data_IF_094781389317
#
_entry.id   IF_094781389317
#
_cell.length_a   1.000
_cell.length_b   1.000
_cell.length_c   1.000
_cell.angle_alpha   90.00
_cell.angle_beta   90.00
_cell.angle_gamma   90.00
#
_symmetry.space_group_name_H-M   'P 1'
#
loop_
_entity.id
_entity.type
_entity.pdbx_description
1 polymer ?
#
# COMPACT_ATOMS: atom_id res chain seq x y z
N UNK A 1 49.84 54.88 -56.70
CA UNK A 1 48.29 55.29 -57.29
C UNK A 1 47.09 54.31 -56.66
N UNK A 2 46.14 55.41 -56.16
CA UNK A 2 45.01 56.15 -56.52
C UNK A 2 43.92 55.07 -56.56
N UNK A 3 42.88 55.11 -55.74
CA UNK A 3 41.88 55.53 -55.29
C UNK A 3 40.33 55.10 -55.91
N UNK A 4 39.66 54.31 -55.24
CA UNK A 4 38.18 54.67 -55.35
C UNK A 4 37.30 53.25 -56.15
N UNK A 5 36.28 52.77 -55.98
CA UNK A 5 35.20 53.62 -55.34
C UNK A 5 34.41 52.31 -54.53
N UNK A 6 33.87 52.37 -53.29
CA UNK A 6 32.58 52.01 -52.75
C UNK A 6 31.91 51.77 -53.57
N UNK A 7 30.82 49.94 -53.42
CA UNK A 7 29.58 49.47 -53.77
C UNK A 7 28.76 48.81 -52.80
N UNK A 8 28.59 49.67 -51.83
CA UNK A 8 27.38 48.80 -51.29
C UNK A 8 26.13 48.55 -51.81
N UNK A 9 26.18 46.97 -51.91
CA UNK A 9 25.14 46.23 -52.11
C UNK A 9 24.49 45.57 -50.76
N UNK A 10 23.12 46.52 -50.61
CA UNK A 10 22.49 46.01 -49.30
C UNK A 10 21.82 45.17 -49.76
N UNK A 11 22.25 43.96 -49.49
CA UNK A 11 21.40 42.69 -49.42
C UNK A 11 20.23 42.72 -48.07
N UNK A 12 19.14 43.12 -48.63
CA UNK A 12 17.91 42.84 -47.94
C UNK A 12 17.62 41.67 -47.99
N UNK A 13 18.21 41.09 -47.14
CA UNK A 13 17.71 39.34 -46.35
C UNK A 13 16.19 39.45 -45.55
N UNK A 14 15.48 39.18 -47.38
CA UNK A 14 13.44 39.04 -46.68
C UNK A 14 13.69 37.93 -46.28
N UNK A 15 13.67 37.79 -44.59
CA UNK A 15 13.33 37.07 -43.33
C UNK A 15 11.98 36.88 -43.75
N UNK A 16 11.17 36.12 -44.43
CA UNK A 16 9.70 35.35 -44.77
C UNK A 16 9.75 34.70 -43.43
N UNK A 17 9.89 34.87 -42.19
CA UNK A 17 9.71 33.56 -41.34
C UNK A 17 7.68 33.45 -41.02
N UNK A 18 7.80 32.29 -41.79
CA UNK A 18 6.33 31.97 -41.96
C UNK A 18 6.42 31.24 -40.44
N UNK A 19 5.67 31.68 -39.61
CA UNK A 19 5.16 31.46 -38.62
C UNK A 19 4.39 30.47 -38.73
N UNK A 20 5.36 28.75 -38.64
CA UNK A 20 4.50 27.35 -38.54
C UNK A 20 3.34 27.49 -37.43
N UNK A 21 2.37 27.28 -37.13
CA UNK A 21 1.39 27.14 -35.95
C UNK A 21 1.54 25.30 -35.60
N UNK A 22 1.88 25.91 -34.39
CA UNK A 22 2.29 24.18 -34.14
C UNK A 22 0.98 23.47 -34.34
N UNK A 23 0.85 22.71 -34.97
CA UNK A 23 0.35 21.65 -35.46
C UNK A 23 0.40 20.76 -34.38
N UNK A 24 -0.63 20.62 -33.80
CA UNK A 24 -1.08 19.72 -32.50
C UNK A 24 -1.33 18.69 -33.19
N UNK A 25 -0.21 17.53 -32.67
CA UNK A 25 -0.04 15.87 -33.29
C UNK A 25 -0.89 15.29 -32.81
N UNK A 26 -1.57 14.66 -32.82
CA UNK A 26 -2.37 13.84 -32.35
C UNK A 26 -1.91 12.24 -32.17
N UNK A 27 -1.15 11.80 -32.77
CA UNK A 27 -0.86 10.45 -33.05
C UNK A 27 -0.57 10.51 -31.55
N UNK A 28 0.28 10.93 -30.42
CA UNK A 28 0.72 10.38 -29.36
C UNK A 28 -0.73 10.19 -28.60
N UNK A 29 -1.73 10.52 -28.72
CA UNK A 29 -3.13 10.38 -27.80
C UNK A 29 -3.67 9.15 -28.57
N UNK A 30 -3.51 9.34 -29.78
CA UNK A 30 -4.07 7.61 -30.49
C UNK A 30 -3.36 6.76 -30.43
N UNK A 31 -2.06 6.41 -29.78
CA UNK A 31 -1.54 5.07 -29.29
C UNK A 31 -1.65 4.89 -27.95
N UNK A 32 -1.98 6.27 -27.26
CA UNK A 32 -2.44 5.98 -26.03
C UNK A 32 -4.30 5.01 -25.73
N UNK A 33 -4.97 5.65 -26.81
CA UNK A 33 -6.17 5.09 -26.88
C UNK A 33 -6.38 3.60 -26.53
N UNK A 34 -6.07 2.80 -27.20
CA UNK A 34 -6.39 1.37 -26.97
C UNK A 34 -6.31 1.26 -25.46
N UNK A 35 -5.05 1.51 -24.71
CA UNK A 35 -4.82 1.68 -23.73
C UNK A 35 -5.84 1.91 -22.73
N UNK A 36 -6.07 3.93 -22.71
CA UNK A 36 -7.03 4.22 -21.86
C UNK A 36 -8.75 3.63 -22.10
N UNK A 37 -8.60 3.10 -23.19
CA UNK A 37 -10.10 2.12 -23.61
C UNK A 37 -10.25 1.21 -22.43
N UNK A 38 -8.85 0.33 -22.34
CA UNK A 38 -9.16 -1.10 -21.62
C UNK A 38 -9.06 -0.61 -20.12
N UNK A 39 -8.55 0.06 -19.67
CA UNK A 39 -8.34 0.87 -17.99
C UNK A 39 -9.80 1.63 -18.08
N UNK A 40 -10.64 2.18 -18.73
CA UNK A 40 -11.71 2.79 -19.03
C UNK A 40 -13.23 1.33 -18.63
N UNK A 41 -13.11 0.54 -19.09
CA UNK A 41 -14.14 -0.16 -19.46
C UNK A 41 -13.98 -1.33 -18.41
N UNK A 42 -12.55 -1.88 -17.91
CA UNK A 42 -12.06 -3.03 -17.21
C UNK A 42 -11.75 -1.85 -15.69
N UNK A 43 -11.91 -0.79 -15.40
CA UNK A 43 -11.63 -0.27 -14.14
C UNK A 43 -12.35 0.51 -13.68
N UNK A 44 -12.98 1.70 -14.80
CA UNK A 44 -13.42 3.18 -14.25
C UNK A 44 -14.79 2.34 -14.85
N UNK A 45 -15.49 1.48 -15.17
CA UNK A 45 -16.89 1.27 -15.08
C UNK A 45 -17.02 0.94 -14.33
N UNK A 46 -16.97 -0.27 -13.40
CA UNK A 46 -17.08 -0.92 -12.64
C UNK A 46 -17.16 -0.03 -11.25
N UNK A 47 -15.97 0.52 -11.12
CA UNK A 47 -16.10 1.80 -10.12
C UNK A 47 -17.00 2.59 -9.86
N UNK A 48 -17.17 2.73 -11.43
CA UNK A 48 -18.26 4.04 -11.73
C UNK A 48 -19.79 3.05 -10.99
N UNK A 49 -20.39 1.90 -11.78
CA UNK A 49 -21.02 1.07 -10.98
C UNK A 49 -21.40 0.92 -9.73
N UNK A 50 -20.17 0.67 -9.25
CA UNK A 50 -19.85 0.81 -7.19
C UNK A 50 -20.31 2.20 -6.85
N UNK A 51 -20.29 3.32 -7.35
CA UNK A 51 -20.19 4.68 -6.98
C UNK A 51 -21.87 4.93 -7.30
N UNK A 52 -22.38 4.85 -8.47
CA UNK A 52 -23.97 4.36 -8.35
C UNK A 52 -24.71 3.61 -7.01
N UNK A 53 -24.46 2.19 -7.25
CA UNK A 53 -24.89 1.54 -6.28
C UNK A 53 -24.64 2.18 -5.04
N UNK A 54 -23.88 2.77 -4.20
CA UNK A 54 -24.18 3.03 -3.01
C UNK A 54 -24.97 4.79 -2.65
N UNK A 55 -25.40 5.04 -4.03
CA UNK A 55 -26.82 6.06 -3.19
C UNK A 55 -28.14 5.16 -3.82
N UNK A 56 -28.34 3.70 -3.86
CA UNK A 56 -29.48 2.90 -4.14
C UNK A 56 -29.39 2.10 -2.66
N UNK A 57 -31.01 1.90 -2.14
CA UNK A 57 -31.25 1.22 -1.47
C UNK A 57 -30.91 -0.66 -2.07
N UNK A 58 -29.75 -1.02 -2.13
CA UNK A 58 -29.88 -2.65 -2.72
C UNK A 58 -29.66 -3.49 -1.73
N UNK A 59 -30.44 -4.76 -1.01
CA UNK A 59 -30.80 -5.38 -0.08
C UNK A 59 -31.22 -6.88 -0.91
N UNK A 60 -31.12 -6.89 -1.97
CA UNK A 60 -31.80 -8.39 -2.43
C UNK A 60 -31.00 -8.48 -4.11
N UNK A 61 -30.42 -9.69 -4.26
CA UNK A 61 -29.93 -10.25 -5.20
C UNK A 61 -31.39 -10.12 -6.54
N UNK A 62 -32.51 -10.01 -6.35
CA UNK A 62 -33.56 -9.58 -7.03
C UNK A 62 -33.55 -8.30 -8.01
N UNK A 63 -32.58 -7.55 -7.40
CA UNK A 63 -32.73 -6.08 -7.80
C UNK A 63 -31.21 -6.14 -9.00
N UNK A 64 -30.27 -6.98 -7.93
CA UNK A 64 -29.60 -7.02 -9.21
C UNK A 64 -30.04 -7.67 -10.52
N UNK A 65 -30.04 -8.83 -10.61
CA UNK A 65 -30.75 -9.37 -11.56
C UNK A 65 -31.88 -8.74 -12.16
N UNK A 66 -32.38 -7.05 -11.99
CA UNK A 66 -33.65 -7.00 -12.36
C UNK A 66 -34.84 -7.24 -12.05
N UNK A 67 -35.80 -8.09 -11.14
CA UNK A 67 -36.65 -8.60 -11.20
C UNK A 67 -37.26 -7.38 -9.95
N UNK A 68 -35.98 -6.27 -9.21
CA UNK A 68 -36.96 -4.84 -8.39
C UNK A 68 -35.77 -4.19 -8.88
N UNK A 69 -37.04 -3.06 -8.31
CA UNK A 69 -36.47 -1.72 -9.13
C UNK A 69 -35.27 -1.37 -7.69
N UNK A 70 -34.32 -0.30 -8.34
CA UNK A 70 -33.21 0.13 -7.52
C UNK A 70 -33.60 1.60 -6.75
N UNK A 71 -34.51 1.32 -5.77
CA UNK A 71 -34.68 3.20 -4.82
C UNK A 71 -33.60 3.84 -4.84
N UNK A 72 -34.06 4.83 -5.32
CA UNK A 72 -32.88 6.13 -4.64
C UNK A 72 -32.92 6.32 -3.06
N UNK A 73 -31.80 5.99 -2.45
CA UNK A 73 -32.24 6.74 -1.32
C UNK A 73 -31.15 7.90 -1.14
N UNK A 74 -30.35 8.64 -2.01
CA UNK A 74 -29.40 9.86 -1.93
C UNK A 74 -28.34 9.14 -1.14
N UNK A 75 -27.84 10.20 -0.05
CA UNK A 75 -27.03 9.75 1.26
C UNK A 75 -27.62 9.06 2.16
N UNK A 76 -28.77 8.29 1.96
CA UNK A 76 -29.15 7.51 2.70
C UNK A 76 -28.15 5.82 3.46
N UNK A 77 -27.40 5.71 2.64
CA UNK A 77 -26.38 4.60 3.12
C UNK A 77 -25.25 5.26 4.04
N UNK A 78 -24.92 6.45 3.17
CA UNK A 78 -23.66 6.99 4.44
C UNK A 78 -24.45 7.75 5.71
N UNK A 79 -25.35 8.50 5.56
CA UNK A 79 -25.88 8.61 7.06
C UNK A 79 -25.72 7.63 8.01
N UNK A 80 -26.32 6.32 7.18
CA UNK A 80 -26.51 5.02 8.66
C UNK A 80 -25.17 5.31 8.93
N UNK A 81 -23.96 4.61 7.83
CA UNK A 81 -22.82 3.92 8.24
C UNK A 81 -22.16 5.07 9.40
N UNK A 82 -22.23 6.16 8.90
CA UNK A 82 -21.49 7.88 9.88
C UNK A 82 -22.23 7.38 10.81
N UNK A 83 -23.55 6.95 11.05
CA UNK A 83 -24.45 7.46 12.38
C UNK A 83 -23.76 5.84 13.14
N UNK A 84 -23.55 4.89 12.95
CA UNK A 84 -23.48 3.44 13.22
C UNK A 84 -22.24 3.64 14.28
N UNK A 85 -22.25 3.21 15.64
CA UNK A 85 -20.74 3.69 16.63
C UNK A 85 -20.06 2.38 15.87
N UNK A 86 -20.47 1.17 15.48
CA UNK A 86 -19.71 0.16 14.91
C UNK A 86 -18.45 1.12 13.94
N UNK A 87 -18.96 1.55 13.49
CA UNK A 87 -18.15 2.42 11.89
C UNK A 87 -16.57 3.05 12.45
N UNK A 88 -16.95 3.55 13.08
CA UNK A 88 -15.64 3.86 14.10
C UNK A 88 -14.94 3.31 15.21
N UNK A 89 -15.52 2.08 15.31
CA UNK A 89 -14.41 1.10 15.62
C UNK A 89 -13.49 0.59 14.53
N UNK A 90 -14.43 0.32 13.14
CA UNK A 90 -13.86 -0.22 12.47
C UNK A 90 -12.66 0.66 11.38
N UNK A 91 -13.30 1.45 11.37
CA UNK A 91 -12.52 3.10 10.77
C UNK A 91 -11.07 3.47 12.00
N UNK A 92 -10.95 2.86 13.40
CA UNK A 92 -10.32 3.38 14.18
C UNK A 92 -9.22 2.04 13.82
N UNK A 93 -9.64 0.48 13.61
CA UNK A 93 -9.44 -0.63 13.20
C UNK A 93 -8.58 -0.67 12.07
N UNK A 94 -8.67 -0.23 11.20
CA UNK A 94 -8.40 0.20 9.58
C UNK A 94 -6.99 1.10 9.84
N UNK A 95 -6.82 2.36 10.34
CA UNK A 95 -6.21 3.21 10.03
C UNK A 95 -4.80 3.13 11.29
N UNK A 96 -5.27 2.53 12.47
CA UNK A 96 -4.46 2.07 13.53
C UNK A 96 -3.86 0.94 13.07
N UNK A 97 -4.23 -0.14 12.46
CA UNK A 97 -3.87 -1.19 11.56
C UNK A 97 -2.66 -1.05 10.94
N UNK A 98 -3.25 0.00 10.21
CA UNK A 98 -2.34 0.47 8.37
C UNK A 98 -1.39 1.28 9.04
N UNK A 99 -1.76 2.19 10.15
CA UNK A 99 -0.57 2.75 10.32
C UNK A 99 0.92 2.38 10.49
N UNK A 100 0.51 1.36 11.85
CA UNK A 100 1.37 0.44 12.30
C UNK A 100 1.69 -0.67 11.42
N UNK A 101 1.49 -1.18 10.48
CA UNK A 101 2.01 -2.23 9.44
C UNK A 101 2.67 -1.49 8.54
N UNK A 102 2.66 0.22 8.34
CA UNK A 102 3.32 1.01 7.33
C UNK A 102 4.50 1.54 8.08
N UNK A 103 4.64 1.48 9.45
CA UNK A 103 5.98 2.39 9.92
C UNK A 103 7.01 0.70 10.02
N UNK A 104 6.47 -0.87 10.60
CA UNK A 104 6.94 -1.69 10.66
C UNK A 104 7.45 -2.26 9.41
N UNK A 105 7.24 -2.39 8.53
CA UNK A 105 7.61 -2.69 7.51
C UNK A 105 8.40 -1.66 6.57
N UNK A 106 8.14 -0.30 7.01
CA UNK A 106 9.45 0.14 6.67
C UNK A 106 10.49 0.44 7.39
N UNK A 107 10.22 0.53 8.72
CA UNK A 107 11.34 -0.44 9.46
C UNK A 107 12.57 -1.13 9.15
N UNK A 108 11.39 -2.26 9.38
CA UNK A 108 12.66 -3.81 9.00
C UNK A 108 13.06 -3.63 7.84
N UNK A 109 12.21 -3.16 6.10
CA UNK A 109 12.51 -3.32 5.28
C UNK A 109 13.62 -2.06 5.21
N UNK A 110 13.37 -1.42 5.43
CA UNK A 110 14.83 -0.27 5.45
C UNK A 110 16.08 -0.90 6.41
N UNK A 111 16.07 -1.60 7.66
CA UNK A 111 17.34 -2.05 8.11
C UNK A 111 17.73 -3.55 7.49
N UNK A 112 16.70 -3.92 6.58
CA UNK A 112 17.15 -5.22 6.26
C UNK A 112 17.80 -4.40 4.64
N UNK A 113 17.62 -3.25 4.14
CA UNK A 113 18.39 -2.99 2.64
C UNK A 113 19.47 -2.47 3.03
N UNK A 114 19.46 -1.72 4.34
CA UNK A 114 20.85 -1.09 4.46
C UNK A 114 21.80 -2.34 4.76
N UNK A 115 21.39 -3.65 5.57
CA UNK A 115 22.01 -4.73 5.81
C UNK A 115 22.93 -5.34 4.26
N UNK A 116 21.80 -5.47 3.35
CA UNK A 116 22.04 -5.70 1.73
C UNK A 116 23.22 -5.10 0.99
N UNK A 117 22.84 -3.90 1.27
CA UNK A 117 23.95 -2.66 1.03
C UNK A 117 25.66 -3.24 1.25
N UNK A 118 25.36 -3.67 2.82
CA UNK A 118 27.20 -3.92 3.67
C UNK A 118 26.97 -5.38 3.13
N UNK A 119 26.44 -6.08 2.40
CA UNK A 119 26.72 -7.49 2.06
C UNK A 119 27.67 -7.97 0.55
N UNK A 120 28.48 -8.87 0.67
CA UNK A 120 29.11 -8.95 -0.83
C UNK A 120 28.22 -9.05 -1.78
N UNK A 121 28.57 -9.17 -3.31
CA UNK A 121 27.68 -9.13 -4.32
C UNK A 121 26.81 -10.31 -4.49
N UNK A 122 26.97 -11.57 -3.96
CA UNK A 122 26.70 -12.73 -4.19
C UNK A 122 25.49 -12.76 -2.80
N UNK A 123 26.33 -12.78 -1.83
CA UNK A 123 25.06 -12.74 -0.18
C UNK A 123 24.42 -11.80 -0.23
N UNK A 124 24.31 -10.73 -1.17
CA UNK A 124 23.09 -9.89 -0.75
C UNK A 124 22.42 -10.07 -2.11
N UNK A 125 22.36 -10.79 -3.13
CA UNK A 125 21.84 -11.59 -3.78
C UNK A 125 20.93 -12.58 -3.60
N UNK A 126 21.42 -13.70 -2.81
CA UNK A 126 21.12 -15.26 -2.04
C UNK A 126 19.79 -14.52 -0.81
N UNK A 127 21.04 -13.21 -0.01
CA UNK A 127 19.95 -12.88 0.97
C UNK A 127 18.17 -12.06 0.07
N UNK A 128 18.32 -11.38 -1.14
CA UNK A 128 17.38 -10.58 -1.76
C UNK A 128 16.53 -11.57 -2.26
N UNK A 129 17.01 -12.25 -3.20
CA UNK A 129 16.64 -13.62 -3.82
C UNK A 129 15.46 -14.49 -2.62
N UNK A 130 16.34 -14.79 -1.23
CA UNK A 130 15.29 -15.43 -0.52
C UNK A 130 14.47 -15.23 0.11
N UNK A 131 14.32 -13.47 0.78
CA UNK A 131 13.35 -12.65 1.09
C UNK A 131 12.24 -12.53 -0.03
N UNK A 132 12.59 -11.91 -1.31
CA UNK A 132 11.76 -11.68 -2.71
C UNK A 132 10.65 -13.27 -2.70
N UNK A 133 11.14 -14.42 -2.02
CA UNK A 133 10.29 -15.44 -2.37
C UNK A 133 9.50 -15.66 -1.23
N UNK A 134 9.51 -14.73 -0.37
CA UNK A 134 8.33 -14.48 0.07
C UNK A 134 7.21 -13.36 0.11
N UNK A 135 8.09 -12.76 -0.60
CA UNK A 135 7.13 -11.16 -1.42
C UNK A 135 5.84 -11.94 -2.45
N UNK A 136 7.10 -13.21 -3.13
CA UNK A 136 6.05 -13.48 -4.38
C UNK A 136 5.03 -14.79 -4.10
N UNK A 137 5.23 -15.17 -2.84
CA UNK A 137 4.14 -16.13 -2.29
C UNK A 137 2.50 -15.39 -2.49
N UNK A 138 1.66 -16.56 -3.19
CA UNK A 138 0.61 -15.24 -2.96
C UNK A 138 0.13 -15.23 -1.36
N UNK A 139 -0.82 -14.47 -1.57
CA UNK A 139 -0.79 -13.97 -0.44
C UNK A 139 -2.08 -14.94 0.76
N UNK A 140 -2.49 -15.52 -0.01
CA UNK A 140 -3.80 -16.68 0.26
C UNK A 140 -3.17 -17.83 1.28
N UNK A 141 -2.15 -18.50 -0.05
CA UNK A 141 -1.21 -19.06 0.36
C UNK A 141 -0.18 -18.90 1.87
N UNK A 142 0.25 -18.04 1.94
CA UNK A 142 1.30 -17.80 2.49
C UNK A 142 0.27 -17.65 3.98
N UNK A 143 -0.82 -16.83 3.91
CA UNK A 143 -1.64 -16.70 5.26
C UNK A 143 -2.08 -18.21 5.64
N UNK A 144 -2.42 -18.89 4.76
CA UNK A 144 -2.65 -20.82 5.16
C UNK A 144 -1.62 -20.64 6.21
N UNK A 145 -0.54 -20.84 5.53
CA UNK A 145 0.43 -21.45 6.69
C UNK A 145 0.78 -20.63 7.66
N UNK A 146 0.57 -19.41 8.02
CA UNK A 146 0.79 -18.83 8.98
C UNK A 146 -0.29 -19.10 10.07
N UNK A 147 -1.73 -19.39 9.65
CA UNK A 147 -3.15 -19.87 10.34
C UNK A 147 -2.65 -21.15 10.83
N UNK A 148 -1.84 -22.06 10.19
CA UNK A 148 -1.22 -23.18 10.50
C UNK A 148 -0.34 -23.24 11.73
N UNK A 149 0.66 -22.09 11.76
CA UNK A 149 1.96 -22.18 12.61
C UNK A 149 1.18 -21.55 13.93
N UNK A 150 0.01 -21.25 13.73
CA UNK A 150 -0.63 -20.87 15.01
C UNK A 150 -2.26 -21.37 14.98
N UNK A 151 -2.02 -22.70 14.77
CA UNK A 151 -2.81 -23.62 15.24
C UNK A 151 -3.12 -23.80 16.41
N UNK A 152 -4.10 -23.90 17.08
CA UNK A 152 -4.58 -24.28 18.27
C UNK A 152 -4.20 -25.10 19.27
N UNK A 153 -4.05 -26.50 17.99
CA UNK A 153 -3.42 -27.93 18.93
C UNK A 153 -2.26 -28.30 18.37
N UNK A 154 -1.77 -28.15 16.94
CA UNK A 154 -0.72 -29.36 16.38
C UNK A 154 0.33 -27.42 15.76
N UNK A 155 0.01 -26.35 16.18
CA UNK A 155 0.60 -25.18 16.01
C UNK A 155 2.13 -25.03 16.07
N UNK A 156 3.45 -24.48 15.36
CA UNK A 156 4.38 -24.60 15.47
C UNK A 156 4.64 -23.57 17.27
N UNK A 157 3.72 -22.48 17.01
CA UNK A 157 3.47 -21.59 17.97
C UNK A 157 2.91 -22.08 19.59
N UNK A 158 2.40 -23.22 19.52
CA UNK A 158 1.41 -23.56 20.84
C UNK A 158 2.55 -24.65 21.18
N UNK A 159 3.49 -25.49 19.96
CA UNK A 159 4.35 -26.20 20.63
C UNK A 159 5.44 -25.85 21.11
N UNK A 160 5.96 -24.51 20.69
CA UNK A 160 6.79 -23.75 21.09
C UNK A 160 6.21 -23.19 22.52
N UNK A 161 5.41 -23.14 22.93
CA UNK A 161 5.64 -22.53 23.89
C UNK A 161 5.00 -23.05 25.48
N UNK A 162 4.80 -24.64 24.38
CA UNK A 162 4.76 -25.81 25.20
C UNK A 162 6.10 -26.53 25.98
N UNK A 163 7.03 -26.35 24.81
CA UNK A 163 8.26 -26.07 25.39
C UNK A 163 9.04 -25.54 26.23
N UNK A 164 8.22 -24.39 26.74
CA UNK A 164 8.72 -23.14 28.11
C UNK A 164 8.37 -24.28 28.98
N UNK A 165 9.67 -23.98 29.99
CA UNK A 165 9.31 -24.70 31.53
C UNK A 165 8.17 -24.08 32.41
N UNK A 166 7.15 -24.88 32.95
CA UNK A 166 6.55 -24.76 33.13
C UNK A 166 6.32 -23.49 34.60
N UNK A 167 7.34 -23.77 35.04
CA UNK A 167 7.56 -22.47 35.89
C UNK A 167 7.56 -21.26 35.37
N UNK A 168 8.85 -20.80 34.68
CA UNK A 168 8.41 -19.61 33.32
C UNK A 168 7.40 -19.47 32.89
N UNK A 169 6.62 -20.21 32.43
CA UNK A 169 5.52 -20.29 32.01
C UNK A 169 4.36 -19.52 32.77
N UNK A 170 4.06 -20.63 33.64
CA UNK A 170 3.04 -20.06 34.65
C UNK A 170 3.33 -18.51 35.38
N UNK A 171 4.30 -18.34 35.65
CA UNK A 171 4.82 -17.28 36.44
C UNK A 171 4.73 -15.98 35.23
N UNK A 172 5.19 -16.28 33.66
CA UNK A 172 5.20 -14.50 32.94
C UNK A 172 3.79 -14.75 32.08
N UNK A 173 3.07 -16.01 32.52
CA UNK A 173 2.01 -15.79 31.17
C UNK A 173 0.69 -16.48 32.11
N UNK A 174 0.77 -16.67 33.32
CA UNK A 174 -0.22 -17.76 34.00
C UNK A 174 -0.79 -18.83 33.68
N UNK A 175 -0.18 -19.86 32.60
CA UNK A 175 -0.59 -20.74 32.11
C UNK A 175 0.80 -21.24 31.99
N UNK A 176 0.59 -22.74 32.37
CA UNK A 176 1.20 -24.03 31.59
C UNK A 176 1.26 -24.57 30.37
N UNK A 177 0.10 -24.87 30.17
CA UNK A 177 -0.52 -25.80 29.08
C UNK A 177 -0.99 -24.62 28.17
N UNK A 178 -0.41 -24.64 26.77
CA UNK A 178 -1.10 -23.90 25.66
C UNK A 178 -1.66 -24.54 24.64
N UNK A 179 -1.82 -26.00 24.70
CA UNK A 179 -2.78 -26.60 23.52
C UNK A 179 -4.32 -26.66 23.71
N UNK A 180 -4.93 -25.85 23.04
CA UNK A 180 -6.50 -25.08 22.91
C UNK A 180 -6.35 -23.42 23.49
N UNK A 181 -5.20 -23.26 23.23
CA UNK A 181 -5.05 -21.78 23.21
C UNK A 181 -5.80 -21.10 21.85
N UNK A 182 -6.61 -20.25 21.85
CA UNK A 182 -7.51 -19.89 20.85
C UNK A 182 -6.95 -18.44 20.39
N UNK A 183 -5.75 -18.49 19.53
CA UNK A 183 -4.70 -17.00 19.49
C UNK A 183 -5.72 -16.51 18.72
N UNK A 184 -6.62 -16.62 17.36
CA UNK A 184 -7.17 -15.69 17.27
C UNK A 184 -8.50 -15.21 17.83
N UNK A 185 -8.87 -15.66 19.15
CA UNK A 185 -9.94 -15.35 19.67
C UNK A 185 -10.10 -13.85 20.62
N UNK A 186 -9.04 -13.38 20.86
CA UNK A 186 -8.50 -11.99 21.16
C UNK A 186 -8.48 -11.32 20.11
N UNK A 187 -9.01 -9.90 19.86
CA UNK A 187 -8.74 -8.66 18.78
C UNK A 187 -7.17 -8.53 18.79
N UNK A 188 -6.59 -8.01 20.12
CA UNK A 188 -5.29 -7.74 20.29
C UNK A 188 -4.44 -8.70 19.70
N UNK A 189 -4.78 -9.98 19.94
CA UNK A 189 -3.21 -10.58 19.33
C UNK A 189 -3.91 -11.57 18.14
N UNK A 190 -5.46 -11.36 17.30
CA UNK A 190 -5.32 -11.16 16.04
C UNK A 190 -4.87 -9.86 15.18
N UNK A 191 -5.21 -9.11 15.66
CA UNK A 191 -3.95 -7.86 14.86
C UNK A 191 -2.51 -7.84 14.97
N UNK A 192 -1.85 -8.42 16.34
CA UNK A 192 -0.36 -8.68 16.24
C UNK A 192 0.01 -10.40 15.55
N UNK A 193 -0.82 -11.19 15.29
CA UNK A 193 -0.81 -12.34 14.18
C UNK A 193 -1.16 -11.55 12.75
N UNK A 194 -1.92 -11.23 12.22
CA UNK A 194 -2.41 -9.98 11.50
C UNK A 194 -0.77 -9.28 10.98
N UNK A 195 -0.68 -8.29 12.05
CA UNK A 195 0.40 -7.75 11.69
C UNK A 195 1.56 -8.51 11.23
N UNK A 196 2.09 -9.49 11.64
CA UNK A 196 3.22 -10.24 11.64
C UNK A 196 3.33 -10.93 10.35
N UNK A 197 1.75 -11.51 9.86
CA UNK A 197 1.83 -11.87 8.60
C UNK A 197 2.08 -10.77 7.71
N UNK A 198 1.02 -9.72 7.61
CA UNK A 198 1.19 -8.42 6.39
C UNK A 198 2.75 -8.39 7.01
N UNK A 199 3.61 -7.65 7.61
CA UNK A 199 5.02 -7.23 7.96
C UNK A 199 6.04 -8.46 7.05
N UNK A 200 5.50 -9.66 7.37
CA UNK A 200 6.59 -10.75 6.66
C UNK A 200 6.57 -10.86 4.82
N UNK A 201 5.13 -10.65 4.70
CA UNK A 201 5.10 -10.43 3.41
C UNK A 201 5.41 -9.38 2.67
N UNK A 202 4.92 -8.14 3.37
CA UNK A 202 5.42 -6.43 3.00
C UNK A 202 7.06 -5.93 2.73
N UNK A 203 7.60 -6.32 3.89
CA UNK A 203 8.97 -5.52 4.37
C UNK A 203 10.25 -6.33 2.70
N UNK A 204 10.18 -7.31 2.24
CA UNK A 204 10.63 -7.97 0.73
C UNK A 204 10.89 -6.62 0.03
N UNK A 205 10.01 -6.40 -0.62
CA UNK A 205 9.70 -5.39 -1.60
C UNK A 205 10.21 -3.73 -1.27
N UNK A 206 10.13 -3.29 0.17
CA UNK A 206 10.86 -2.31 0.94
C UNK A 206 12.22 -2.43 0.46
N UNK A 207 12.87 -3.22 1.27
CA UNK A 207 14.04 -3.79 1.54
C UNK A 207 14.73 -3.98 0.19
N UNK A 208 14.33 -4.75 -1.09
CA UNK A 208 15.01 -4.46 -2.48
C UNK A 208 14.88 -3.00 -3.27
N UNK A 209 13.58 -2.24 -2.58
CA UNK A 209 13.79 -1.32 -3.12
C UNK A 209 14.62 0.39 -2.63
N UNK A 210 14.74 -0.29 -1.39
CA UNK A 210 15.47 0.86 -0.10
C UNK A 210 17.02 0.26 -0.90
N UNK A 211 17.42 -0.82 -1.07
CA UNK A 211 19.05 -1.18 -1.89
C UNK A 211 19.00 -0.75 -3.15
N UNK A 212 18.01 -0.52 -3.85
CA UNK A 212 18.48 0.38 -5.59
C UNK A 212 18.61 1.31 -5.30
N UNK A 213 17.48 2.19 -3.85
CA UNK A 213 17.74 3.74 -3.79
C UNK A 213 19.18 3.65 -3.11
N UNK A 214 19.82 2.78 -2.45
CA UNK A 214 21.14 3.11 -1.78
C UNK A 214 22.43 2.86 -2.47
N UNK A 215 21.74 2.13 -3.90
CA UNK A 215 22.95 2.00 -5.03
C UNK A 215 23.17 3.36 -5.43
N UNK A 216 21.99 4.08 -6.19
CA UNK A 216 22.23 5.25 -6.24
C UNK A 216 23.01 6.68 -5.65
N UNK A 217 23.42 6.20 -4.49
CA UNK A 217 23.99 7.31 -4.15
C UNK A 217 25.65 7.45 -4.04
N UNK A 218 26.33 8.38 -4.42
CA UNK A 218 27.80 8.15 -4.35
C UNK A 218 28.41 7.53 -3.60
N UNK A 219 29.56 6.95 -3.50
CA UNK A 219 30.14 6.35 -2.41
C UNK A 219 31.08 7.65 -1.85
N UNK A 220 31.33 8.18 -2.59
CA UNK A 220 32.28 10.03 -1.88
C UNK A 220 31.49 10.67 -0.84
N UNK A 221 30.46 10.67 -0.95
CA UNK A 221 29.31 10.98 0.10
C UNK A 221 29.41 10.50 1.74
N UNK A 222 29.56 9.26 1.35
CA UNK A 222 29.79 8.37 2.48
C UNK A 222 31.02 8.37 3.30
N UNK A 223 31.86 8.59 1.94
CA UNK A 223 33.85 8.72 2.58
C UNK A 223 33.85 10.60 3.13
N UNK A 224 33.53 11.24 2.60
CA UNK A 224 33.73 12.59 3.25
C UNK A 224 33.22 12.94 4.57
N UNK A 225 32.16 11.97 4.85
CA UNK A 225 31.22 11.90 6.18
C UNK A 225 31.63 11.25 7.23
N UNK A 226 32.84 10.45 6.68
CA UNK A 226 33.84 9.28 7.29
C UNK A 226 34.80 10.50 7.95
N UNK A 227 35.23 11.11 7.18
CA UNK A 227 36.64 12.08 7.09
C UNK A 227 36.66 13.06 8.06
N UNK A 228 34.82 13.80 8.22
CA UNK A 228 34.39 14.63 8.70
C UNK A 228 33.67 14.13 10.58
N UNK A 229 34.00 12.66 11.01
CA UNK A 229 34.31 12.24 12.34
C UNK A 229 32.24 11.79 12.37
N UNK A 230 31.68 12.04 11.34
CA UNK A 230 30.40 11.44 11.16
C UNK A 230 30.10 9.94 11.10
N UNK A 231 29.23 9.62 12.60
CA UNK A 231 28.83 8.07 13.06
C UNK A 231 27.85 7.64 12.27
N UNK A 232 27.23 5.82 12.04
CA UNK A 232 26.61 5.49 11.08
C UNK A 232 25.30 6.31 11.10
N UNK A 233 24.52 6.37 12.40
CA UNK A 233 23.20 6.71 12.72
C UNK A 233 22.83 8.48 11.56
N UNK A 234 24.45 9.43 11.95
CA UNK A 234 24.54 10.76 11.77
C UNK A 234 24.71 10.77 10.26
N UNK A 235 24.96 9.75 9.79
CA UNK A 235 25.20 9.81 7.96
C UNK A 235 23.99 9.12 7.36
N UNK A 236 23.54 8.14 8.36
CA UNK A 236 22.30 8.05 7.77
C UNK A 236 21.14 8.98 7.54
N UNK A 237 20.91 9.41 8.56
CA UNK A 237 19.63 10.73 9.00
C UNK A 237 20.38 12.15 8.10
N UNK A 238 21.43 12.47 7.79
CA UNK A 238 21.92 13.08 7.04
C UNK A 238 22.26 13.18 5.63
N UNK A 239 22.40 12.34 5.29
CA UNK A 239 23.28 11.72 3.87
C UNK A 239 22.15 11.20 3.21
N UNK A 240 22.02 9.76 3.70
CA UNK A 240 20.89 8.80 3.06
C UNK A 240 19.91 8.79 3.45
N UNK A 241 19.11 9.00 4.34
CA UNK A 241 17.68 8.94 4.30
C UNK A 241 17.35 10.89 3.73
N UNK A 242 17.90 11.96 3.58
CA UNK A 242 17.63 12.88 2.75
C UNK A 242 17.31 12.81 1.44
N UNK A 243 18.62 12.24 1.01
CA UNK A 243 19.01 11.85 -0.72
C UNK A 243 17.78 10.52 -1.24
N UNK A 244 17.63 10.12 -0.41
CA UNK A 244 16.04 8.84 -0.31
C UNK A 244 15.45 8.95 -0.35
N UNK A 245 14.58 10.19 0.54
CA UNK A 245 13.26 10.78 0.33
C UNK A 245 12.24 10.33 -0.69
N UNK A 246 12.55 10.90 -1.86
CA UNK A 246 11.80 10.17 -3.18
C UNK A 246 11.05 9.07 -3.04
N UNK A 247 12.09 7.95 -3.46
CA UNK A 247 11.86 6.83 -2.85
C UNK A 247 11.15 6.40 -1.85
N UNK A 248 12.09 6.74 -0.02
CA UNK A 248 10.87 6.13 0.77
C UNK A 248 9.31 6.95 0.68
N UNK A 249 8.75 8.05 -0.05
CA UNK A 249 7.70 8.29 -0.20
C UNK A 249 6.98 7.49 -0.89
N UNK A 250 7.76 6.96 -2.30
CA UNK A 250 6.72 6.01 -3.05
C UNK A 250 6.66 5.06 -2.25
N UNK A 251 7.51 4.47 -1.91
CA UNK A 251 7.42 3.19 -0.53
C UNK A 251 6.11 3.26 0.67
N UNK A 252 6.09 4.41 0.91
CA UNK A 252 5.20 4.80 1.75
C UNK A 252 3.64 4.52 1.03
N UNK A 253 3.23 5.41 0.08
CA UNK A 253 2.23 5.58 -0.34
C UNK A 253 1.87 4.34 -0.63
N UNK A 254 2.70 3.05 -1.54
CA UNK A 254 2.69 1.70 -1.89
C UNK A 254 2.03 0.78 -0.77
N UNK A 255 2.82 1.19 0.19
CA UNK A 255 2.58 0.46 1.53
C UNK A 255 1.25 0.45 2.12
N UNK A 256 0.87 2.14 2.26
CA UNK A 256 -0.13 3.01 2.89
C UNK A 256 -1.57 2.18 1.91
N UNK A 257 -1.71 2.20 1.10
CA UNK A 257 -2.59 1.66 -0.42
C UNK A 257 -2.91 0.18 -0.08
N UNK A 258 -1.97 -0.58 0.04
CA UNK A 258 -1.58 -2.08 0.37
C UNK A 258 -2.61 -2.32 1.57
N UNK A 259 -1.85 -2.29 2.84
CA UNK A 259 -2.37 -1.99 4.68
C UNK A 259 -3.74 -1.39 4.80
N UNK A 260 -4.42 -0.40 4.03
CA UNK A 260 -5.74 -0.37 4.14
C UNK A 260 -6.78 -1.16 3.50
N UNK A 261 -5.91 -1.93 2.30
CA UNK A 261 -6.71 -2.69 1.48
C UNK A 261 -6.54 -4.68 2.06
N UNK A 262 -6.07 -4.58 2.95
CA UNK A 262 -5.49 -6.06 3.28
C UNK A 262 -6.95 -6.63 3.72
N UNK A 263 -7.06 -7.48 3.00
CA UNK A 263 -8.75 -8.51 2.90
C UNK A 263 -8.37 -9.46 3.20
N UNK A 264 -7.30 -10.24 2.23
CA UNK A 264 -7.15 -11.79 1.98
C UNK A 264 -6.78 -12.29 3.39
N UNK A 265 -5.65 -11.50 4.14
CA UNK A 265 -5.03 -12.08 5.09
C UNK A 265 -6.05 -11.93 6.24
N UNK A 266 -6.84 -10.80 6.26
CA UNK A 266 -7.81 -10.94 7.75
C UNK A 266 -8.48 -11.75 7.69
N UNK A 267 -9.64 -12.29 6.30
CA UNK A 267 -10.43 -12.82 6.04
C UNK A 267 -10.35 -14.33 6.55
N UNK A 268 -9.24 -14.79 6.13
CA UNK A 268 -8.45 -16.30 6.12
C UNK A 268 -7.95 -16.30 7.24
N UNK A 269 -7.47 -15.64 8.45
CA UNK A 269 -7.28 -16.02 9.37
C UNK A 269 -8.35 -15.65 10.40
N UNK A 270 -9.46 -14.77 10.27
CA UNK A 270 -10.67 -14.70 10.84
C UNK A 270 -11.60 -15.93 10.70
N UNK A 271 -11.23 -16.42 9.94
CA UNK A 271 -12.06 -17.48 8.80
C UNK A 271 -13.57 -17.21 7.99
N UNK A 272 -13.57 -15.94 7.95
CA UNK A 272 -14.63 -15.30 7.36
C UNK A 272 -15.00 -14.10 7.94
N UNK A 273 -16.06 -13.46 7.95
CA UNK A 273 -16.61 -12.42 8.62
C UNK A 273 -17.29 -12.43 9.51
N UNK A 274 -17.51 -13.24 10.92
CA UNK A 274 -18.02 -13.82 12.19
C UNK A 274 -17.66 -13.03 13.03
N UNK A 275 -16.30 -12.58 13.02
CA UNK A 275 -15.07 -11.49 14.11
C UNK A 275 -15.38 -10.11 13.91
N UNK A 276 -16.42 -9.63 14.22
CA UNK A 276 -17.08 -8.32 13.95
C UNK A 276 -15.82 -7.70 14.83
N UNK A 277 -15.45 -7.88 16.04
CA UNK A 277 -14.80 -7.04 16.81
C UNK A 277 -13.06 -6.55 15.91
N UNK A 278 -12.60 -7.45 14.74
CA UNK A 278 -11.38 -7.12 14.04
C UNK A 278 -11.83 -6.56 12.75
N UNK A 279 -13.00 -6.44 12.29
CA UNK A 279 -13.44 -5.51 11.26
C UNK A 279 -12.15 -4.93 10.99
N UNK A 280 -12.14 -4.28 9.68
CA UNK A 280 -11.13 -3.49 8.93
C UNK A 280 -12.28 -3.14 7.96
N UNK A 281 -12.36 -1.86 7.12
CA UNK A 281 -13.27 -1.42 6.12
C UNK A 281 -13.19 -2.24 4.61
N UNK A 282 -12.32 -2.67 4.76
CA UNK A 282 -11.70 -3.94 3.42
C UNK A 282 -13.01 -4.87 3.88
N UNK A 283 -12.77 -5.81 4.87
CA UNK A 283 -13.76 -6.93 5.59
C UNK A 283 -15.68 -5.87 5.57
N UNK A 284 -15.56 -5.41 6.42
CA UNK A 284 -16.69 -4.36 6.75
C UNK A 284 -17.80 -3.93 5.47
N UNK A 285 -16.99 -3.68 4.53
CA UNK A 285 -17.58 -3.35 3.30
C UNK A 285 -18.03 -4.85 2.32
N UNK A 286 -17.40 -5.79 2.42
CA UNK A 286 -17.74 -6.92 2.12
C UNK A 286 -18.30 -7.61 2.56
N UNK A 287 -18.79 -7.89 4.15
CA UNK A 287 -19.36 -8.58 4.95
C UNK A 287 -21.09 -7.68 4.64
N UNK A 288 -21.05 -6.96 4.86
CA UNK A 288 -22.14 -5.74 4.39
C UNK A 288 -22.97 -6.52 2.85
N UNK A 289 -22.11 -6.27 2.13
CA UNK A 289 -22.43 -6.31 0.87
C UNK A 289 -23.05 -8.43 0.55
N UNK A 290 -22.06 -8.91 0.83
CA UNK A 290 -22.91 -10.51 0.78
C UNK A 290 -22.89 -11.05 1.84
N UNK A 291 -22.86 -11.01 2.79
CA UNK A 291 -23.25 -12.08 4.03
C UNK A 291 -24.99 -11.67 4.07
N UNK A 292 -25.70 -12.69 4.50
CA UNK A 292 -27.26 -12.99 4.00
C UNK A 292 -27.37 -12.43 5.55
N UNK A 293 -28.94 -11.32 5.31
CA UNK A 293 -29.11 -10.54 4.07
C UNK A 293 -28.01 -9.90 3.24
N UNK A 294 -27.64 -9.76 2.08
CA UNK A 294 -26.56 -8.79 1.85
C UNK A 294 -27.49 -7.37 1.10
N UNK A 295 -26.49 -6.57 2.02
CA UNK A 295 -26.80 -4.57 1.62
C UNK A 295 -25.76 -4.52 0.61
N UNK A 296 -25.77 -4.89 -0.67
CA UNK A 296 -24.77 -4.08 -1.70
C UNK A 296 -24.75 -2.53 -1.62
N UNK A 297 -26.16 -1.86 -1.84
CA UNK A 297 -25.70 -0.72 -1.34
C UNK A 297 -25.02 0.05 -0.40
N UNK A 298 -25.33 -0.47 0.89
CA UNK A 298 -24.28 -0.32 2.23
C UNK A 298 -23.10 -0.84 2.12
N UNK A 299 -22.46 -2.00 1.60
CA UNK A 299 -21.14 -2.51 1.36
C UNK A 299 -20.82 -1.48 0.21
N UNK A 300 -21.54 -1.31 -1.09
CA UNK A 300 -20.50 -0.14 -2.23
C UNK A 300 -20.45 1.40 -1.52
N UNK A 301 -20.94 1.44 -0.60
CA UNK A 301 -20.83 2.84 0.34
C UNK A 301 -19.69 2.93 1.45
N UNK A 302 -19.55 2.04 1.74
CA UNK A 302 -18.18 1.80 2.95
C UNK A 302 -17.64 1.36 1.46
N UNK A 303 -17.08 0.68 0.54
CA UNK A 303 -16.06 0.68 -0.25
C UNK A 303 -15.90 1.94 -1.14
N UNK A 304 -16.72 2.89 -1.32
CA UNK A 304 -16.45 4.54 -1.72
C UNK A 304 -16.18 4.70 -0.77
N UNK A 305 -16.34 5.10 0.53
CA UNK A 305 -15.58 5.49 1.86
C UNK A 305 -13.86 5.60 1.84
N UNK A 306 -13.80 3.90 1.73
CA UNK A 306 -12.69 3.39 1.54
C UNK A 306 -11.53 3.80 0.70
N UNK A 307 -12.12 4.11 -1.00
CA UNK A 307 -11.37 4.72 -1.92
C UNK A 307 -11.26 6.32 -1.70
N UNK A 308 -12.42 6.79 -1.39
CA UNK A 308 -11.90 8.21 -0.72
C UNK A 308 -10.42 8.95 0.28
N UNK A 309 -10.85 8.00 1.35
CA UNK A 309 -9.36 7.88 1.88
C UNK A 309 -8.18 7.74 1.32
N UNK A 310 -8.65 6.58 0.45
CA UNK A 310 -7.28 6.33 -0.24
C UNK A 310 -7.02 7.26 -1.11
N UNK A 311 -7.66 8.29 -1.82
CA UNK A 311 -7.16 9.29 -2.56
C UNK A 311 -6.89 10.14 -2.33
N UNK A 312 -7.64 10.67 -0.81
CA UNK A 312 -7.05 11.70 0.02
C UNK A 312 -5.69 11.44 0.42
N UNK A 313 -5.31 10.32 1.12
CA UNK A 313 -3.68 9.93 1.09
C UNK A 313 -2.94 10.17 0.31
N UNK A 314 -3.22 9.41 -0.77
CA UNK A 314 -2.65 9.43 -1.93
C UNK A 314 -2.18 10.75 -2.76
N UNK A 315 -3.21 11.60 -2.85
CA UNK A 315 -3.44 13.03 -2.96
C UNK A 315 -2.64 13.55 -2.24
N UNK A 316 -2.78 13.66 -0.79
CA UNK A 316 -1.76 14.85 0.05
C UNK A 316 -0.63 14.11 -0.21
N UNK A 317 0.35 13.10 -0.47
CA UNK A 317 1.52 12.74 -1.02
C UNK A 317 1.97 13.39 -2.06
N UNK A 318 1.43 12.91 -3.31
CA UNK A 318 1.70 13.40 -4.23
C UNK A 318 2.03 14.71 -4.38
N UNK A 319 1.01 15.88 -3.62
CA UNK A 319 1.35 17.51 -3.57
C UNK A 319 2.40 17.30 -3.00
N UNK A 320 2.71 16.26 -2.05
CA UNK A 320 4.30 16.65 -1.11
C UNK A 320 5.03 16.54 -1.95
N UNK A 321 5.54 15.69 -2.92
CA UNK A 321 6.43 15.29 -3.97
C UNK A 321 6.56 16.03 -4.83
N UNK A 322 5.66 17.09 -5.80
CA UNK A 322 5.33 17.77 -6.26
C UNK A 322 6.46 19.20 -6.17
N UNK A 323 6.07 19.25 -4.52
CA UNK A 323 6.51 20.55 -3.89
C UNK A 323 7.99 20.38 -3.92
N UNK A 324 8.17 19.50 -4.01
CA UNK A 324 9.77 19.29 -3.70
C UNK A 324 10.56 19.05 -4.75
N UNK A 325 10.00 19.08 -5.96
CA UNK A 325 10.49 18.99 -6.93
C UNK A 325 10.47 20.59 -7.98
N UNK A 326 9.85 21.12 -6.75
CA UNK A 326 9.66 22.99 -7.60
C UNK A 326 11.45 23.16 -6.82
N UNK A 327 11.15 22.77 -5.34
CA UNK A 327 12.36 23.63 -4.78
C UNK A 327 13.85 23.06 -4.80
N UNK A 328 14.33 21.78 -5.70
CA UNK A 328 15.37 20.92 -6.16
C UNK A 328 16.03 21.89 -7.38
#
# INVERSE_FOLDING_TARGET
>A
MSTLTKSTGTATVRKTSARRRPRVDHLPYLLLLPCLVVIGVLLLWPLGQVVAMSFYKLDSVRQLRGDREWPWVGLGNYTQILGDPFFRTVLRNTVLFAAANVVLTMILGTLVGLLLNRLGRRMATFVASCVMLAWATPALTGTIVWKWIFDDTSGLVTWLFNKLPDGLSTTLFGRSDWTGYGWFNSPLLFFAILTLVVVWHSFPFIAVSVLAGLKSVPSELHEAARVDGAGPWKVFWKITFPLLRPVFGILIVLSTIWDFKVFTQQFVLAGGTQDRPTFMLSIYSYAEAFSPPPKYGVGSAIAVILTLILLVVTGLYVRMVLKQGEDA
#
